data_IF_918131580485
#
_entry.id   IF_918131580485
#
_cell.length_a   1.000
_cell.length_b   1.000
_cell.length_c   1.000
_cell.angle_alpha   90.00
_cell.angle_beta   90.00
_cell.angle_gamma   90.00
#
_symmetry.space_group_name_H-M   'P 1'
#
loop_
_entity.id
_entity.type
_entity.pdbx_description
1 polymer ?
#
# COMPACT_ATOMS: atom_id res chain seq x y z
N UNK A 1 -48.10 -27.25 42.46
CA UNK A 1 -47.82 -26.30 43.66
C UNK A 1 -47.27 -25.38 42.30
N UNK A 2 -47.88 -24.07 42.39
CA UNK A 2 -47.06 -23.00 41.89
C UNK A 2 -46.27 -22.06 42.64
N UNK A 3 -45.22 -21.88 41.57
CA UNK A 3 -44.06 -21.27 42.60
C UNK A 3 -44.15 -19.53 42.41
N UNK A 4 -44.60 -18.76 42.70
CA UNK A 4 -44.74 -16.98 42.89
C UNK A 4 -43.55 -16.73 42.35
N UNK A 5 -43.04 -15.39 41.71
CA UNK A 5 -42.14 -14.68 41.73
C UNK A 5 -41.76 -14.07 43.15
N UNK A 6 -40.26 -13.90 43.71
CA UNK A 6 -40.03 -13.47 44.83
C UNK A 6 -39.52 -14.55 45.44
N UNK A 7 -39.94 -14.16 47.31
CA UNK A 7 -39.08 -14.68 48.34
C UNK A 7 -40.33 -16.14 48.74
N UNK A 8 -40.05 -17.15 47.97
CA UNK A 8 -40.99 -18.70 49.22
C UNK A 8 -40.73 -19.19 50.38
N UNK A 9 -41.56 -19.11 50.77
CA UNK A 9 -41.22 -19.83 52.73
C UNK A 9 -42.17 -20.81 52.79
N UNK A 10 -41.41 -22.31 52.57
CA UNK A 10 -41.92 -23.50 52.62
C UNK A 10 -41.95 -24.03 54.05
N UNK A 11 -42.71 -23.65 54.84
CA UNK A 11 -42.70 -24.31 56.54
C UNK A 11 -43.76 -25.83 56.99
N UNK A 12 -42.99 -26.17 58.13
CA UNK A 12 -43.99 -27.75 58.10
C UNK A 12 -42.67 -28.39 59.49
N UNK A 13 -43.18 -29.40 59.71
CA UNK A 13 -42.46 -30.23 60.73
C UNK A 13 -41.04 -30.87 59.61
N UNK A 14 -40.32 -31.64 60.67
CA UNK A 14 -39.21 -32.25 60.03
C UNK A 14 -40.01 -33.40 59.80
N UNK A 15 -39.57 -33.62 58.45
CA UNK A 15 -39.72 -35.08 57.91
C UNK A 15 -41.48 -34.59 57.07
N UNK A 16 -42.00 -33.53 56.80
CA UNK A 16 -42.84 -33.03 55.86
C UNK A 16 -42.85 -33.15 54.74
N UNK A 17 -41.85 -33.35 54.09
CA UNK A 17 -41.43 -33.68 52.55
C UNK A 17 -40.88 -32.21 52.37
N UNK A 18 -40.31 -31.15 53.08
CA UNK A 18 -39.85 -30.47 52.61
C UNK A 18 -38.87 -30.64 51.86
N UNK A 19 -37.73 -31.32 51.85
CA UNK A 19 -36.74 -31.61 50.92
C UNK A 19 -36.64 -32.41 49.96
N UNK A 20 -37.45 -33.39 50.37
CA UNK A 20 -38.22 -34.38 49.28
C UNK A 20 -38.84 -33.28 47.81
N UNK A 21 -39.53 -32.56 48.16
CA UNK A 21 -39.99 -32.03 47.21
C UNK A 21 -39.07 -30.72 46.12
N UNK A 22 -37.85 -30.13 47.18
CA UNK A 22 -36.40 -29.67 46.15
C UNK A 22 -35.97 -31.05 45.33
N UNK A 23 -35.83 -32.42 46.01
CA UNK A 23 -34.98 -33.42 45.58
C UNK A 23 -35.99 -33.87 44.55
N UNK A 24 -37.15 -33.84 44.35
CA UNK A 24 -38.11 -34.49 43.37
C UNK A 24 -37.75 -33.81 41.95
N UNK A 25 -37.82 -31.88 42.50
CA UNK A 25 -37.32 -31.00 41.14
C UNK A 25 -35.78 -31.32 40.13
N UNK A 26 -35.11 -31.34 41.32
CA UNK A 26 -33.77 -32.21 40.39
C UNK A 26 -33.99 -33.53 40.28
N UNK A 27 -34.99 -34.51 40.84
CA UNK A 27 -34.76 -35.76 39.94
C UNK A 27 -35.44 -35.68 38.54
N UNK A 28 -36.83 -34.68 37.90
CA UNK A 28 -37.24 -34.63 37.58
C UNK A 28 -35.89 -34.19 36.24
N UNK A 29 -35.33 -32.84 36.25
CA UNK A 29 -34.18 -32.76 35.59
C UNK A 29 -33.19 -33.71 35.18
N UNK A 30 -32.40 -34.23 35.79
CA UNK A 30 -31.38 -35.07 36.04
C UNK A 30 -31.61 -36.41 35.93
N UNK A 31 -32.64 -37.24 36.92
CA UNK A 31 -32.42 -38.47 36.98
C UNK A 31 -32.18 -38.67 38.07
N UNK A 32 -31.14 -39.96 38.01
CA UNK A 32 -30.79 -41.05 39.19
C UNK A 32 -29.88 -40.28 39.47
N UNK A 33 -28.42 -39.67 39.13
CA UNK A 33 -27.78 -39.12 39.62
C UNK A 33 -28.42 -37.89 40.39
N UNK A 34 -29.20 -37.50 40.73
CA UNK A 34 -30.24 -36.59 41.44
C UNK A 34 -30.57 -37.12 43.03
N UNK A 35 -30.51 -38.65 42.96
CA UNK A 35 -30.80 -39.36 44.15
C UNK A 35 -29.60 -40.04 44.48
N UNK A 36 -29.65 -40.24 46.04
CA UNK A 36 -28.58 -40.33 46.57
C UNK A 36 -28.43 -41.71 47.35
N UNK A 37 -29.28 -42.22 46.69
CA UNK A 37 -29.67 -43.66 46.68
C UNK A 37 -30.63 -44.16 45.54
N UNK A 38 -30.75 -45.60 45.05
CA UNK A 38 -31.77 -45.83 43.88
C UNK A 38 -33.09 -45.08 43.74
N UNK A 39 -33.31 -44.62 42.78
CA UNK A 39 -34.41 -44.29 42.13
C UNK A 39 -35.93 -44.30 43.17
N UNK A 40 -35.82 -45.11 43.77
CA UNK A 40 -36.94 -45.80 44.93
C UNK A 40 -36.48 -44.85 46.07
N UNK A 41 -35.94 -44.00 46.09
CA UNK A 41 -36.05 -42.70 47.10
C UNK A 41 -37.10 -41.67 46.97
N UNK A 42 -36.95 -41.60 45.75
CA UNK A 42 -38.37 -40.15 45.35
C UNK A 42 -39.14 -40.98 45.27
N UNK A 43 -39.77 -42.47 45.39
CA UNK A 43 -41.07 -42.98 45.40
C UNK A 43 -41.47 -43.32 47.04
N UNK A 44 -42.95 -43.16 47.26
CA UNK A 44 -43.38 -43.38 48.74
C UNK A 44 -43.05 -45.03 48.46
N UNK A 45 -42.54 -44.96 49.77
CA UNK A 45 -42.15 -46.69 50.22
C UNK A 45 -43.27 -47.42 50.54
N UNK A 46 -43.35 -48.57 49.34
CA UNK A 46 -44.80 -49.36 50.06
C UNK A 46 -45.88 -49.23 48.09
N UNK A 47 -45.97 -47.75 47.40
CA UNK A 47 -46.64 -47.67 46.36
C UNK A 47 -46.50 -48.37 45.30
N UNK A 48 -48.14 -48.48 45.49
CA UNK A 48 -47.77 -49.43 43.74
C UNK A 48 -47.91 -48.21 42.40
N UNK A 49 -48.28 -47.51 42.87
CA UNK A 49 -48.41 -46.46 41.65
C UNK A 49 -47.64 -45.82 41.03
N UNK A 50 -47.38 -45.23 39.60
CA UNK A 50 -46.03 -44.55 39.30
C UNK A 50 -45.80 -43.35 39.90
N UNK A 51 -44.29 -43.30 40.47
CA UNK A 51 -44.42 -42.02 40.55
C UNK A 51 -44.22 -40.55 39.49
N UNK A 52 -44.86 -39.66 39.33
CA UNK A 52 -44.74 -38.53 38.78
C UNK A 52 -44.30 -37.15 38.66
N UNK A 53 -43.37 -36.95 38.37
CA UNK A 53 -43.12 -35.43 38.36
C UNK A 53 -43.19 -34.89 37.18
N UNK A 54 -44.05 -33.54 36.99
CA UNK A 54 -44.15 -32.76 35.76
C UNK A 54 -43.77 -31.44 36.44
N UNK A 55 -42.67 -30.42 35.72
CA UNK A 55 -41.77 -29.38 35.96
C UNK A 55 -42.85 -28.35 34.56
N UNK A 56 -42.61 -26.89 34.95
CA UNK A 56 -43.17 -26.52 33.90
C UNK A 56 -42.42 -24.98 34.37
N UNK A 57 -41.37 -24.60 33.59
CA UNK A 57 -40.34 -23.64 34.55
C UNK A 57 -39.91 -22.66 32.94
N UNK A 58 -39.95 -21.59 32.78
CA UNK A 58 -39.21 -20.03 32.19
C UNK A 58 -37.91 -20.32 32.28
N UNK A 59 -36.83 -20.84 30.99
CA UNK A 59 -35.59 -20.24 30.75
C UNK A 59 -35.23 -19.71 29.56
N UNK A 60 -34.54 -18.38 29.79
CA UNK A 60 -34.01 -17.53 28.47
C UNK A 60 -35.09 -16.59 28.14
N UNK A 61 -36.88 -16.40 28.37
CA UNK A 61 -37.63 -16.12 28.01
C UNK A 61 -38.39 -17.22 27.33
N UNK A 62 -38.23 -18.43 27.37
CA UNK A 62 -38.67 -19.63 26.83
C UNK A 62 -39.65 -20.78 27.42
N UNK A 63 -41.01 -20.99 27.57
CA UNK A 63 -40.99 -21.83 28.36
C UNK A 63 -41.41 -23.48 27.82
N UNK A 64 -40.73 -23.53 29.11
CA UNK A 64 -40.95 -25.39 29.04
C UNK A 64 -41.57 -26.21 30.03
N UNK A 65 -41.53 -27.32 29.16
CA UNK A 65 -42.43 -28.52 30.12
C UNK A 65 -41.61 -30.15 30.24
N UNK A 66 -41.19 -30.20 31.24
CA UNK A 66 -40.37 -31.78 31.38
C UNK A 66 -41.33 -32.47 32.54
N UNK A 67 -41.55 -33.87 31.75
CA UNK A 67 -42.25 -34.48 32.79
C UNK A 67 -41.41 -36.09 33.14
N UNK A 68 -41.23 -36.42 34.34
CA UNK A 68 -40.55 -37.90 34.65
C UNK A 68 -41.26 -38.92 34.75
N UNK A 69 -41.66 -39.77 34.62
CA UNK A 69 -42.50 -41.17 35.56
C UNK A 69 -41.62 -42.04 35.45
N UNK A 70 -41.56 -42.46 36.86
CA UNK A 70 -40.91 -43.70 37.38
C UNK A 70 -42.07 -44.66 37.82
N UNK A 71 -41.94 -45.90 36.76
CA UNK A 71 -42.73 -46.68 36.88
C UNK A 71 -41.97 -48.42 37.49
N UNK A 72 -42.76 -49.43 38.24
CA UNK A 72 -41.23 -50.73 38.62
C UNK A 72 -40.83 -50.56 38.22
N UNK A 73 -40.70 -50.32 36.47
CA UNK A 73 -40.22 -51.67 35.57
C UNK A 73 -38.90 -50.64 34.38
N UNK A 74 -39.52 -49.16 34.80
CA UNK A 74 -38.61 -48.44 33.41
C UNK A 74 -39.16 -47.06 34.12
N UNK A 75 -38.32 -46.22 33.80
CA UNK A 75 -38.55 -44.55 33.94
C UNK A 75 -38.13 -43.87 32.85
N UNK A 76 -39.73 -43.51 32.58
CA UNK A 76 -39.76 -42.74 31.08
C UNK A 76 -39.84 -40.85 31.35
N UNK A 77 -39.10 -39.99 29.99
CA UNK A 77 -38.83 -38.36 30.37
C UNK A 77 -39.29 -38.37 29.22
N UNK A 78 -39.68 -36.54 29.50
CA UNK A 78 -40.16 -36.45 28.13
C UNK A 78 -40.16 -34.42 28.06
N UNK A 79 -39.19 -34.08 27.44
CA UNK A 79 -38.72 -32.76 28.03
C UNK A 79 -39.84 -31.73 26.31
N UNK A 80 -40.22 -30.77 26.53
CA UNK A 80 -40.75 -29.87 25.66
C UNK A 80 -40.75 -28.44 25.88
N UNK A 81 -40.79 -27.60 24.56
CA UNK A 81 -41.01 -26.20 24.71
C UNK A 81 -41.93 -25.81 23.72
N UNK A 82 -43.20 -25.06 24.28
CA UNK A 82 -44.45 -25.38 23.66
C UNK A 82 -44.87 -26.68 23.63
N UNK A 83 -45.39 -26.39 22.10
CA UNK A 83 -45.44 -28.01 21.80
C UNK A 83 -44.56 -28.72 20.92
N UNK A 84 -43.19 -28.49 20.60
CA UNK A 84 -42.35 -29.12 20.34
C UNK A 84 -41.58 -29.46 21.45
N UNK A 85 -41.66 -31.21 20.76
CA UNK A 85 -40.84 -31.94 21.74
C UNK A 85 -39.44 -32.13 21.69
N UNK A 86 -38.51 -31.69 22.72
CA UNK A 86 -36.82 -31.36 22.19
C UNK A 86 -36.17 -32.35 22.66
N UNK A 87 -36.54 -33.69 23.41
CA UNK A 87 -36.30 -34.86 23.75
C UNK A 87 -37.41 -35.80 24.04
N UNK A 88 -37.54 -37.29 24.59
CA UNK A 88 -37.66 -38.17 24.87
C UNK A 88 -36.87 -39.35 25.47
N UNK A 89 -36.88 -39.84 26.71
CA UNK A 89 -36.06 -40.74 26.71
C UNK A 89 -35.57 -40.38 27.96
N UNK A 90 -35.48 -41.01 29.44
CA UNK A 90 -35.23 -40.91 30.51
C UNK A 90 -33.24 -40.31 30.73
N UNK A 91 -32.35 -40.96 30.06
CA UNK A 91 -31.50 -40.57 29.57
C UNK A 91 -30.93 -39.38 28.67
N UNK A 92 -31.76 -39.08 27.52
CA UNK A 92 -31.64 -38.25 26.27
C UNK A 92 -32.52 -37.07 26.71
N UNK A 93 -33.66 -37.32 27.49
CA UNK A 93 -33.81 -35.99 28.29
C UNK A 93 -32.62 -35.26 29.31
N UNK A 94 -32.03 -36.35 29.82
CA UNK A 94 -30.93 -35.94 31.05
C UNK A 94 -29.81 -35.28 30.54
N UNK A 95 -29.42 -35.86 29.85
CA UNK A 95 -28.46 -35.11 28.49
C UNK A 95 -28.84 -33.83 27.92
N UNK A 96 -29.74 -33.71 27.36
CA UNK A 96 -29.97 -32.67 26.85
C UNK A 96 -30.42 -31.54 27.93
N UNK A 97 -30.81 -31.98 28.85
CA UNK A 97 -30.75 -30.94 30.27
C UNK A 97 -29.36 -30.06 30.57
N UNK A 98 -28.19 -31.32 30.78
CA UNK A 98 -27.10 -31.10 31.17
C UNK A 98 -26.23 -30.44 30.24
N UNK A 99 -26.88 -30.74 28.92
CA UNK A 99 -25.63 -30.46 27.85
C UNK A 99 -25.79 -29.40 27.19
N UNK A 100 -27.44 -29.00 27.00
CA UNK A 100 -27.82 -27.68 26.23
C UNK A 100 -28.96 -27.11 27.08
N UNK A 101 -29.41 -26.90 27.18
CA UNK A 101 -30.63 -26.21 28.29
C UNK A 101 -30.15 -25.51 29.54
N UNK A 102 -29.40 -26.40 30.43
CA UNK A 102 -29.18 -25.92 31.57
C UNK A 102 -27.26 -25.51 31.55
N UNK A 103 -26.99 -26.78 30.74
CA UNK A 103 -25.70 -26.72 30.19
C UNK A 103 -24.95 -26.09 31.81
N UNK A 104 -25.11 -27.32 32.77
CA UNK A 104 -24.35 -27.83 34.06
C UNK A 104 -24.94 -28.88 34.40
N UNK A 105 -23.91 -29.82 34.88
CA UNK A 105 -24.31 -31.37 35.46
C UNK A 105 -24.76 -30.93 36.89
N UNK A 106 -25.36 -31.96 37.07
CA UNK A 106 -26.33 -32.31 38.59
C UNK A 106 -26.06 -31.64 39.54
N UNK A 107 -24.60 -32.13 39.88
CA UNK A 107 -23.53 -31.56 41.06
C UNK A 107 -23.57 -29.68 41.00
N UNK A 108 -23.24 -29.41 40.01
CA UNK A 108 -23.15 -27.74 39.49
C UNK A 108 -24.55 -27.22 39.71
N UNK A 109 -25.62 -28.13 39.24
CA UNK A 109 -26.77 -27.15 39.56
C UNK A 109 -27.39 -27.62 41.34
N UNK A 110 -26.99 -28.65 41.65
CA UNK A 110 -27.37 -28.93 42.98
C UNK A 110 -26.22 -28.06 44.03
N UNK A 111 -25.21 -27.87 43.65
CA UNK A 111 -24.52 -26.81 44.04
C UNK A 111 -24.89 -25.28 43.66
N UNK A 112 -24.97 -25.42 43.14
CA UNK A 112 -25.48 -23.38 42.69
C UNK A 112 -27.30 -23.05 43.42
N UNK A 113 -28.05 -24.32 43.20
CA UNK A 113 -29.20 -23.65 43.42
C UNK A 113 -30.06 -24.43 44.52
N UNK A 114 -28.94 -25.21 45.17
CA UNK A 114 -29.53 -25.69 46.36
C UNK A 114 -28.93 -25.45 47.49
N UNK A 115 -29.04 -24.59 48.52
CA UNK A 115 -27.93 -24.39 49.47
C UNK A 115 -28.20 -24.75 51.00
N UNK A 116 -28.01 -26.04 50.71
CA UNK A 116 -28.15 -27.17 51.67
C UNK A 116 -27.90 -25.94 53.44
N UNK A 117 -28.44 -26.19 54.33
CA UNK A 117 -27.63 -25.50 55.56
C UNK A 117 -26.35 -26.44 55.58
N UNK A 118 -25.22 -25.46 55.50
CA UNK A 118 -24.11 -26.14 55.70
C UNK A 118 -23.18 -26.77 54.47
N UNK A 119 -23.66 -26.57 53.18
CA UNK A 119 -22.92 -26.64 52.19
C UNK A 119 -22.44 -25.41 51.49
N UNK A 120 -22.32 -24.53 52.40
CA UNK A 120 -21.75 -23.07 51.39
C UNK A 120 -20.40 -23.57 52.61
N UNK A 121 -20.55 -23.63 53.77
CA UNK A 121 -19.28 -24.41 54.68
C UNK A 121 -18.35 -25.39 54.07
N UNK A 122 -19.04 -26.18 53.06
CA UNK A 122 -18.10 -27.30 52.17
C UNK A 122 -17.43 -26.65 51.59
N UNK A 123 -18.07 -25.85 50.62
CA UNK A 123 -17.58 -25.31 49.63
C UNK A 123 -16.19 -23.98 50.11
N UNK A 124 -17.02 -23.80 50.83
CA UNK A 124 -15.57 -22.55 51.70
C UNK A 124 -14.72 -23.80 52.31
N UNK A 125 -14.71 -25.18 52.77
CA UNK A 125 -13.78 -25.77 53.71
C UNK A 125 -13.18 -26.70 52.50
N UNK A 126 -13.53 -26.96 51.40
CA UNK A 126 -12.92 -27.33 50.35
C UNK A 126 -11.38 -27.26 50.21
N UNK A 127 -10.15 -28.02 49.80
CA UNK A 127 -9.05 -27.82 49.17
C UNK A 127 -9.01 -27.16 48.12
N UNK A 128 -7.82 -26.09 47.85
CA UNK A 128 -7.58 -25.52 46.91
C UNK A 128 -8.42 -26.38 45.72
N UNK A 129 -7.56 -27.67 45.22
CA UNK A 129 -8.00 -27.68 43.74
C UNK A 129 -8.91 -28.33 43.56
N UNK A 130 -9.93 -29.14 44.35
CA UNK A 130 -11.18 -29.66 44.39
C UNK A 130 -12.16 -28.10 43.81
N UNK A 131 -11.97 -27.14 44.63
CA UNK A 131 -12.54 -26.18 44.89
C UNK A 131 -12.22 -25.01 43.29
N UNK A 132 -11.32 -24.98 42.65
CA UNK A 132 -10.82 -24.67 41.60
C UNK A 132 -11.57 -25.35 40.73
N UNK A 133 -11.20 -26.69 40.57
CA UNK A 133 -12.00 -27.56 39.49
C UNK A 133 -13.52 -27.75 39.64
N UNK A 134 -14.02 -27.13 40.41
CA UNK A 134 -15.67 -27.31 40.71
C UNK A 134 -16.06 -25.55 39.86
N UNK A 135 -15.25 -24.53 40.21
CA UNK A 135 -15.41 -22.97 39.33
C UNK A 135 -15.70 -23.17 38.27
N UNK A 136 -14.61 -23.43 38.12
CA UNK A 136 -13.87 -23.84 36.58
C UNK A 136 -14.94 -24.59 35.63
N UNK A 137 -15.24 -25.50 36.42
CA UNK A 137 -16.69 -26.03 35.59
C UNK A 137 -18.21 -25.42 35.57
N UNK A 138 -18.06 -24.79 36.38
CA UNK A 138 -19.42 -23.34 36.98
C UNK A 138 -18.81 -22.38 35.33
N UNK A 139 -17.87 -22.09 35.54
CA UNK A 139 -17.78 -21.32 34.51
C UNK A 139 -17.23 -21.56 33.12
N UNK A 140 -17.63 -23.36 32.93
CA UNK A 140 -17.01 -24.12 31.53
C UNK A 140 -15.88 -23.40 31.13
N UNK A 141 -14.77 -23.23 31.36
CA UNK A 141 -13.50 -22.89 31.86
C UNK A 141 -12.40 -24.53 31.19
N UNK A 142 -13.44 -25.52 31.16
CA UNK A 142 -12.33 -26.82 31.02
C UNK A 142 -13.06 -27.34 30.06
N UNK A 143 -13.79 -26.85 28.86
CA UNK A 143 -14.58 -27.14 27.64
C UNK A 143 -13.60 -26.16 26.94
N UNK A 144 -13.60 -25.09 27.02
CA UNK A 144 -12.51 -24.27 26.35
C UNK A 144 -10.94 -24.68 26.62
N UNK A 145 -10.73 -25.09 27.55
CA UNK A 145 -9.32 -26.12 27.66
C UNK A 145 -9.12 -27.48 26.76
N UNK A 146 -10.29 -28.16 26.60
CA UNK A 146 -10.77 -29.40 25.87
C UNK A 146 -10.66 -29.08 24.65
N UNK A 147 -11.36 -28.30 23.84
CA UNK A 147 -11.30 -27.59 22.62
C UNK A 147 -10.12 -27.04 22.50
N UNK A 148 -9.58 -26.62 23.33
CA UNK A 148 -7.63 -25.90 22.67
C UNK A 148 -7.09 -27.34 22.63
N UNK A 149 -7.44 -28.72 23.32
CA UNK A 149 -6.38 -29.10 23.12
C UNK A 149 -6.79 -30.33 22.42
N UNK A 150 -8.16 -30.57 21.78
CA UNK A 150 -8.42 -30.89 20.45
C UNK A 150 -7.81 -30.10 18.93
N UNK A 151 -7.92 -29.03 19.13
CA UNK A 151 -7.10 -28.16 18.00
C UNK A 151 -5.79 -28.35 18.03
N UNK A 152 -5.00 -28.46 19.04
CA UNK A 152 -3.60 -28.41 19.55
C UNK A 152 -3.34 -30.03 18.88
N UNK A 153 -3.58 -31.06 18.98
CA UNK A 153 -3.77 -32.22 18.42
C UNK A 153 -3.99 -32.44 16.71
N UNK A 154 -5.08 -32.46 16.55
CA UNK A 154 -5.27 -31.93 15.12
C UNK A 154 -4.87 -31.27 13.97
N UNK A 155 -3.45 -29.78 14.82
CA UNK A 155 -2.86 -29.31 13.83
C UNK A 155 -1.25 -30.60 14.09
N UNK A 156 -1.17 -31.29 15.13
CA UNK A 156 -0.13 -32.23 15.43
C UNK A 156 -0.31 -33.03 13.71
N UNK A 157 -1.22 -33.51 13.92
CA UNK A 157 -2.17 -34.70 13.30
C UNK A 157 -1.55 -34.27 11.80
N UNK A 158 -1.84 -32.90 11.65
CA UNK A 158 -1.92 -32.92 9.77
C UNK A 158 -0.25 -32.26 9.83
N UNK A 159 0.32 -31.67 10.35
CA UNK A 159 1.36 -31.39 10.45
C UNK A 159 2.43 -32.47 9.96
N UNK A 160 2.32 -33.74 10.48
CA UNK A 160 2.90 -35.10 10.45
C UNK A 160 2.07 -35.50 9.20
N UNK A 161 1.11 -35.35 8.90
CA UNK A 161 0.55 -36.03 7.34
C UNK A 161 0.99 -35.06 6.15
N UNK A 162 1.38 -34.08 6.46
CA UNK A 162 2.38 -33.19 5.74
C UNK A 162 3.23 -33.30 5.28
N UNK A 163 4.11 -33.52 6.14
CA UNK A 163 5.47 -34.19 6.58
C UNK A 163 5.95 -35.25 5.55
N UNK A 164 4.69 -36.10 6.05
CA UNK A 164 4.88 -37.60 5.62
C UNK A 164 4.75 -37.27 3.43
N UNK A 165 3.82 -36.78 3.50
CA UNK A 165 3.48 -36.25 1.91
C UNK A 165 4.69 -35.84 1.15
N UNK A 166 5.12 -34.22 2.14
CA UNK A 166 6.45 -33.98 1.39
C UNK A 166 7.65 -35.03 1.21
N UNK A 167 7.81 -35.90 2.24
CA UNK A 167 8.58 -36.88 2.13
C UNK A 167 8.64 -37.92 0.97
N UNK A 168 7.28 -38.27 0.21
CA UNK A 168 7.07 -39.25 -0.85
C UNK A 168 6.85 -37.98 -2.08
N UNK A 169 7.09 -36.99 -1.90
CA UNK A 169 7.61 -36.18 -3.13
C UNK A 169 9.49 -36.38 -3.68
N UNK A 170 9.32 -37.61 -4.22
CA UNK A 170 11.00 -37.96 -4.85
C UNK A 170 11.18 -37.62 -6.32
N UNK A 171 11.99 -37.38 -6.73
CA UNK A 171 12.99 -36.82 -8.01
C UNK A 171 12.53 -38.01 -8.40
N UNK A 172 12.75 -38.12 -10.41
CA UNK A 172 12.73 -39.47 -11.01
C UNK A 172 13.79 -40.25 -10.61
N UNK A 173 14.72 -39.81 -9.85
CA UNK A 173 16.61 -40.07 -9.59
C UNK A 173 16.35 -40.92 -8.16
N UNK A 174 14.88 -40.58 -7.54
CA UNK A 174 14.63 -41.59 -6.18
C UNK A 174 15.35 -40.24 -4.80
N UNK A 175 15.91 -39.32 -5.52
CA UNK A 175 16.30 -38.37 -4.41
C UNK A 175 15.09 -37.38 -3.39
N UNK A 176 15.17 -37.08 -2.38
CA UNK A 176 14.16 -36.01 -2.13
C UNK A 176 14.04 -34.53 -2.94
N UNK A 177 12.95 -34.28 -3.11
CA UNK A 177 12.88 -33.37 -4.13
C UNK A 177 12.73 -31.81 -3.23
N UNK A 178 12.34 -31.70 -2.22
CA UNK A 178 12.30 -30.61 -1.27
C UNK A 178 13.84 -30.05 -1.15
N UNK A 179 14.58 -30.73 -0.83
CA UNK A 179 15.85 -30.33 -0.53
C UNK A 179 16.56 -29.78 -2.25
N UNK A 180 16.71 -30.21 -2.90
CA UNK A 180 16.68 -29.86 -4.41
C UNK A 180 15.70 -28.34 -4.85
N UNK A 181 14.47 -28.67 -4.46
CA UNK A 181 13.71 -27.34 -4.85
C UNK A 181 14.33 -25.91 -3.62
N UNK A 182 14.13 -26.33 -2.41
CA UNK A 182 14.78 -25.10 -1.85
C UNK A 182 16.18 -24.33 -2.20
N UNK A 183 17.33 -25.43 -2.77
CA UNK A 183 18.51 -25.17 -3.12
C UNK A 183 18.52 -24.58 -4.55
N UNK A 184 17.31 -24.92 -5.33
CA UNK A 184 17.38 -23.92 -6.69
C UNK A 184 16.62 -23.01 -5.78
N UNK A 185 16.10 -22.63 -5.79
CA UNK A 185 15.03 -21.49 -5.44
C UNK A 185 15.93 -20.08 -4.25
N UNK A 186 17.12 -20.62 -3.49
CA UNK A 186 18.07 -20.00 -2.96
C UNK A 186 18.97 -19.80 -4.10
N UNK A 187 19.91 -20.14 -5.05
CA UNK A 187 20.28 -20.21 -5.99
C UNK A 187 19.72 -19.35 -6.93
N UNK A 188 18.25 -19.33 -7.42
CA UNK A 188 17.71 -18.47 -8.24
C UNK A 188 17.99 -17.18 -7.32
N UNK A 189 16.90 -16.92 -6.04
CA UNK A 189 17.48 -15.76 -5.52
C UNK A 189 18.82 -14.89 -5.55
N UNK A 190 19.57 -15.75 -5.52
CA UNK A 190 20.73 -15.31 -5.04
C UNK A 190 21.15 -14.48 -6.73
N UNK A 191 21.11 -15.40 -8.25
CA UNK A 191 21.65 -14.65 -8.86
C UNK A 191 20.75 -13.69 -9.44
N UNK A 192 19.09 -13.60 -9.24
CA UNK A 192 18.47 -12.50 -9.28
C UNK A 192 18.85 -11.24 -8.09
N UNK A 193 19.66 -11.43 -7.15
CA UNK A 193 20.00 -10.55 -6.79
C UNK A 193 21.62 -9.82 -7.70
N UNK A 194 22.26 -10.76 -7.94
CA UNK A 194 23.24 -10.18 -8.75
C UNK A 194 23.20 -9.23 -9.85
N UNK A 195 22.37 -9.98 -10.54
CA UNK A 195 21.74 -9.16 -11.67
C UNK A 195 21.22 -7.77 -11.37
N UNK A 196 20.14 -7.97 -10.44
CA UNK A 196 20.12 -6.51 -9.53
C UNK A 196 21.14 -5.51 -9.39
N UNK A 197 22.37 -5.46 -8.73
CA UNK A 197 23.42 -5.49 -8.71
C UNK A 197 23.96 -5.39 -9.46
N UNK A 198 24.34 -6.04 -10.58
CA UNK A 198 25.14 -5.76 -11.74
C UNK A 198 24.17 -4.82 -13.13
N UNK A 199 23.11 -4.53 -13.18
CA UNK A 199 22.07 -3.58 -13.49
C UNK A 199 22.62 -2.02 -12.75
N UNK A 200 22.44 -2.15 -11.62
CA UNK A 200 22.73 -1.19 -11.05
C UNK A 200 23.90 0.33 -11.90
N UNK A 201 25.37 -0.37 -11.97
CA UNK A 201 26.28 0.64 -12.98
C UNK A 201 25.69 0.78 -14.36
N UNK A 202 25.43 -0.42 -15.01
CA UNK A 202 24.35 -0.31 -16.04
C UNK A 202 23.98 1.11 -16.54
N UNK A 203 22.95 1.20 -15.76
CA UNK A 203 22.11 2.22 -15.28
C UNK A 203 22.84 3.59 -15.37
N UNK A 204 23.76 3.35 -14.35
CA UNK A 204 24.53 5.19 -14.53
C UNK A 204 25.30 5.03 -15.57
N UNK A 205 25.83 4.21 -15.51
CA UNK A 205 27.21 4.36 -17.00
C UNK A 205 25.75 4.85 -18.34
N UNK A 206 24.46 4.38 -18.60
CA UNK A 206 23.85 4.72 -19.49
C UNK A 206 23.49 5.90 -19.13
N UNK A 207 23.19 6.90 -17.54
CA UNK A 207 22.63 8.29 -17.87
C UNK A 207 23.93 8.84 -17.71
N UNK A 208 25.29 8.54 -17.83
CA UNK A 208 26.11 9.43 -17.74
C UNK A 208 26.29 9.81 -18.91
N UNK A 209 26.21 8.68 -19.93
CA UNK A 209 26.32 8.62 -21.68
C UNK A 209 25.45 9.62 -22.04
N UNK A 210 24.31 9.45 -21.49
CA UNK A 210 23.11 10.30 -22.37
C UNK A 210 23.57 11.77 -22.01
N UNK A 211 24.02 12.06 -20.43
CA UNK A 211 24.31 13.33 -20.24
C UNK A 211 25.69 14.02 -21.30
N UNK A 212 26.52 13.05 -21.77
CA UNK A 212 27.81 13.77 -22.28
C UNK A 212 27.17 13.86 -23.99
N UNK A 213 26.61 12.89 -24.50
CA UNK A 213 25.64 12.94 -25.58
C UNK A 213 24.58 14.53 -25.55
N UNK A 214 24.35 14.47 -24.77
CA UNK A 214 23.54 15.82 -24.61
C UNK A 214 24.16 17.28 -24.57
N UNK A 215 25.56 16.75 -23.95
CA UNK A 215 26.50 18.28 -23.96
C UNK A 215 27.48 18.27 -25.54
N UNK A 216 27.85 17.46 -25.53
CA UNK A 216 28.22 17.20 -27.10
C UNK A 216 26.98 17.97 -28.38
N UNK A 217 26.27 17.53 -27.86
CA UNK A 217 25.04 17.65 -28.98
C UNK A 217 25.17 19.65 -29.23
N UNK A 218 24.73 20.06 -27.53
CA UNK A 218 24.74 21.64 -27.15
C UNK A 218 25.99 22.15 -27.73
N UNK A 219 27.55 21.36 -28.01
CA UNK A 219 28.57 22.22 -27.97
C UNK A 219 28.55 22.19 -29.57
N UNK A 220 28.13 20.81 -30.13
CA UNK A 220 28.58 21.25 -31.65
C UNK A 220 27.04 22.32 -31.91
N UNK A 221 25.94 22.41 -31.67
CA UNK A 221 24.98 23.42 -31.81
C UNK A 221 25.70 24.75 -32.08
N UNK A 222 26.60 25.05 -31.07
CA UNK A 222 27.22 26.24 -30.50
C UNK A 222 28.24 26.68 -31.54
N UNK A 223 28.90 25.33 -32.08
CA UNK A 223 30.32 25.65 -32.88
C UNK A 223 29.73 25.84 -34.61
N UNK A 224 28.42 24.86 -34.62
CA UNK A 224 27.60 25.42 -36.06
C UNK A 224 27.46 27.09 -36.10
N UNK A 225 26.88 27.47 -35.36
CA UNK A 225 26.07 29.05 -34.87
C UNK A 225 27.25 29.56 -35.18
N UNK A 226 28.61 29.65 -34.53
CA UNK A 226 29.88 30.53 -34.47
C UNK A 226 30.21 30.10 -36.29
N UNK A 227 30.16 28.90 -36.80
CA UNK A 227 30.84 28.80 -38.21
C UNK A 227 29.96 29.31 -39.07
N UNK A 228 28.76 29.89 -38.58
CA UNK A 228 27.63 30.62 -39.85
C UNK A 228 27.92 32.03 -39.48
N UNK A 229 27.86 32.34 -37.88
CA UNK A 229 28.63 33.78 -38.28
C UNK A 229 29.87 34.07 -38.93
N UNK A 230 31.19 33.56 -38.66
CA UNK A 230 32.47 33.55 -39.12
C UNK A 230 31.87 33.50 -40.71
N UNK A 231 31.53 32.96 -41.03
CA UNK A 231 31.10 32.36 -42.89
C UNK A 231 30.19 33.86 -42.90
N UNK A 232 29.72 34.34 -42.16
CA UNK A 232 28.90 35.71 -42.80
C UNK A 232 29.98 37.36 -42.52
N UNK A 233 30.68 36.99 -41.41
CA UNK A 233 31.89 38.15 -41.16
C UNK A 233 32.86 38.04 -42.33
N UNK A 234 32.93 36.60 -42.90
CA UNK A 234 34.21 36.85 -44.34
C UNK A 234 33.25 37.37 -45.47
N UNK A 235 32.07 36.84 -45.24
CA UNK A 235 31.62 37.33 -46.80
C UNK A 235 31.76 39.20 -46.65
N UNK A 236 31.18 39.83 -45.61
CA UNK A 236 31.31 40.97 -45.23
C UNK A 236 32.50 41.58 -45.40
N UNK A 237 33.41 41.09 -44.91
CA UNK A 237 34.95 41.64 -45.01
C UNK A 237 35.50 41.38 -46.65
N UNK A 238 34.97 40.32 -47.13
CA UNK A 238 34.88 40.59 -48.70
C UNK A 238 34.64 41.35 -48.71
N UNK A 239 33.47 41.64 -48.98
CA UNK A 239 32.75 42.75 -49.87
C UNK A 239 33.20 43.87 -49.33
N UNK A 240 33.72 44.22 -47.93
CA UNK A 240 34.33 45.65 -47.82
C UNK A 240 35.32 46.03 -48.49
N UNK A 241 36.36 44.85 -48.95
CA UNK A 241 37.61 44.65 -49.45
C UNK A 241 37.19 45.15 -50.56
N UNK A 242 36.60 44.77 -51.66
CA UNK A 242 36.09 44.69 -52.89
C UNK A 242 35.53 46.07 -53.01
N UNK A 243 34.78 46.47 -52.06
CA UNK A 243 34.49 48.47 -52.07
C UNK A 243 35.59 48.96 -52.34
N UNK A 244 36.62 48.59 -51.10
CA UNK A 244 37.25 49.55 -50.50
C UNK A 244 38.78 49.57 -51.85
N UNK A 245 39.01 48.45 -52.78
CA UNK A 245 39.34 48.01 -53.84
C UNK A 245 39.11 49.54 -55.03
N UNK A 246 37.55 49.14 -54.95
CA UNK A 246 36.84 49.99 -55.99
C UNK A 246 36.78 51.66 -55.76
N UNK A 247 36.50 51.72 -54.39
CA UNK A 247 36.99 53.51 -53.79
C UNK A 247 38.17 53.47 -53.96
N UNK A 248 39.23 53.29 -53.81
CA UNK A 248 41.21 53.50 -54.54
C UNK A 248 41.29 53.77 -55.53
N UNK A 249 40.48 52.85 -56.73
CA UNK A 249 40.34 53.25 -58.11
C UNK A 249 39.55 54.56 -58.48
N UNK A 250 38.56 54.85 -58.22
CA UNK A 250 37.77 55.73 -58.02
C UNK A 250 38.72 57.37 -57.58
N UNK A 251 39.28 56.92 -56.86
CA UNK A 251 40.26 58.27 -55.93
C UNK A 251 40.98 58.85 -56.73
N UNK A 252 42.05 57.41 -57.04
CA UNK A 252 43.02 57.50 -58.13
C UNK A 252 43.05 58.48 -59.48
N UNK A 253 41.71 57.87 -60.34
CA UNK A 253 40.95 58.63 -61.40
C UNK A 253 40.54 59.53 -61.24
N UNK A 254 40.08 60.42 -59.89
CA UNK A 254 39.46 61.82 -59.84
C UNK A 254 40.87 62.55 -59.28
N UNK A 255 41.51 61.97 -58.76
CA UNK A 255 42.99 62.35 -59.06
C UNK A 255 43.50 62.64 -60.34
N UNK A 256 43.78 62.36 -61.41
CA UNK A 256 43.89 62.28 -62.47
C UNK A 256 43.30 63.06 -63.25
N UNK A 257 41.98 63.07 -62.91
CA UNK A 257 41.32 64.01 -63.69
C UNK A 257 41.65 65.80 -63.30
N UNK A 258 41.74 66.00 -61.75
CA UNK A 258 42.43 66.68 -61.31
C UNK A 258 43.11 67.62 -61.86
N UNK A 259 44.61 66.37 -62.00
CA UNK A 259 45.90 67.14 -62.54
C UNK A 259 45.55 67.33 -63.84
N UNK A 260 44.77 66.66 -64.36
CA UNK A 260 44.60 67.31 -65.77
C UNK A 260 44.00 68.46 -66.34
N UNK A 261 42.94 68.48 -64.89
CA UNK A 261 42.20 70.23 -65.09
C UNK A 261 43.21 71.11 -64.81
N UNK A 262 43.97 70.97 -63.96
CA UNK A 262 45.01 71.62 -63.28
C UNK A 262 45.72 72.30 -64.46
N UNK A 263 46.43 71.33 -65.33
CA UNK A 263 47.24 71.64 -66.62
C UNK A 263 46.45 72.08 -67.75
N UNK A 264 45.25 72.11 -68.07
CA UNK A 264 44.00 72.71 -68.99
C UNK A 264 44.32 73.80 -68.63
N UNK A 265 44.30 74.58 -67.14
CA UNK A 265 43.63 75.92 -66.73
C UNK A 265 45.38 76.17 -66.90
N UNK A 266 46.18 75.94 -66.49
CA UNK A 266 47.49 76.40 -66.65
C UNK A 266 47.57 76.82 -67.98
N UNK A 267 47.46 75.99 -69.53
CA UNK A 267 47.59 76.32 -70.65
C UNK A 267 46.70 77.24 -71.20
N UNK A 268 45.33 77.22 -70.42
CA UNK A 268 44.55 78.34 -70.77
C UNK A 268 44.74 79.79 -70.32
N UNK A 269 45.55 80.09 -69.16
CA UNK A 269 46.19 80.78 -68.76
C UNK A 269 48.06 81.44 -69.17
N UNK A 270 48.43 80.16 -69.92
CA UNK A 270 49.56 80.80 -70.73
C UNK A 270 48.99 80.96 -71.94
N UNK A 271 47.86 80.84 -73.05
CA UNK A 271 47.47 81.05 -74.19
C UNK A 271 46.59 83.01 -73.72
N UNK A 272 46.15 83.24 -72.52
CA UNK A 272 45.52 84.93 -72.34
C UNK A 272 46.44 85.52 -72.40
N UNK A 273 47.77 84.96 -71.55
CA UNK A 273 49.06 85.99 -71.70
C UNK A 273 50.00 86.28 -73.10
N UNK A 274 49.35 85.71 -74.02
CA UNK A 274 49.58 85.91 -75.40
C UNK A 274 48.43 86.63 -76.16
N UNK A 275 47.23 86.09 -75.94
CA UNK A 275 46.04 86.79 -76.48
C UNK A 275 45.12 87.40 -75.71
N UNK A 276 44.61 88.94 -76.10
CA UNK A 276 44.18 89.95 -75.18
C UNK A 276 42.47 89.37 -76.25
N UNK A 277 41.68 88.75 -75.86
CA UNK A 277 40.66 88.07 -76.08
C UNK A 277 39.59 87.98 -76.02
N UNK A 278 37.85 88.16 -75.87
CA UNK A 278 36.80 88.90 -75.12
C UNK A 278 36.20 87.77 -74.47
N UNK A 279 36.08 86.52 -74.90
CA UNK A 279 35.43 85.60 -74.09
C UNK A 279 35.98 84.28 -73.40
N UNK A 280 37.26 84.68 -72.83
CA UNK A 280 37.59 83.80 -71.99
C UNK A 280 37.39 83.61 -71.07
N UNK A 281 36.85 84.78 -69.84
CA UNK A 281 36.16 84.50 -68.26
C UNK A 281 35.37 83.79 -68.28
N UNK A 282 33.76 83.28 -68.78
CA UNK A 282 33.37 82.38 -68.79
C UNK A 282 33.85 80.61 -69.06
N UNK A 283 34.39 80.64 -69.82
CA UNK A 283 35.13 79.12 -69.77
C UNK A 283 36.30 79.07 -68.87
N UNK A 284 36.84 79.78 -68.10
CA UNK A 284 37.71 79.57 -67.10
C UNK A 284 37.15 79.33 -65.97
N UNK A 285 35.67 80.39 -65.51
CA UNK A 285 35.04 80.17 -64.37
C UNK A 285 34.59 79.04 -64.68
N UNK A 286 34.02 78.50 -65.86
CA UNK A 286 33.55 77.19 -65.96
C UNK A 286 33.86 75.90 -65.82
N UNK A 287 35.45 75.92 -65.52
CA UNK A 287 36.42 75.14 -65.27
C UNK A 287 36.77 74.99 -63.48
N UNK A 288 36.77 76.17 -63.19
CA UNK A 288 37.11 76.04 -62.00
C UNK A 288 35.81 75.86 -60.93
N UNK A 289 34.66 75.95 -61.82
CA UNK A 289 33.66 75.33 -61.11
C UNK A 289 33.44 73.75 -61.02
N UNK A 290 33.53 73.32 -62.35
CA UNK A 290 34.20 72.18 -62.52
C UNK A 290 35.38 71.41 -61.57
N UNK A 291 36.63 71.85 -61.44
CA UNK A 291 37.46 71.52 -60.39
C UNK A 291 37.19 71.80 -59.01
N UNK A 292 35.85 72.71 -58.55
CA UNK A 292 35.77 72.93 -56.92
C UNK A 292 34.97 71.34 -57.25
N UNK A 293 33.52 71.05 -58.37
CA UNK A 293 33.15 69.94 -57.93
C UNK A 293 33.62 68.70 -58.02
N UNK A 294 35.23 68.64 -58.48
CA UNK A 294 35.59 67.38 -58.62
C UNK A 294 36.66 67.12 -57.21
N UNK A 295 37.06 68.43 -56.87
CA UNK A 295 37.60 68.69 -55.51
C UNK A 295 36.38 67.70 -54.16
N UNK A 296 35.11 68.29 -54.14
CA UNK A 296 34.33 68.15 -53.56
C UNK A 296 34.13 66.52 -53.44
N UNK A 297 34.14 65.95 -54.23
CA UNK A 297 34.07 64.83 -54.70
C UNK A 297 35.09 63.59 -53.74
N UNK A 298 36.37 64.17 -54.52
CA UNK A 298 37.62 63.66 -54.20
C UNK A 298 37.73 63.47 -52.18
N UNK A 299 37.42 64.48 -51.67
CA UNK A 299 37.01 65.12 -50.20
C UNK A 299 35.95 63.96 -50.17
N UNK A 300 34.80 63.78 -50.66
CA UNK A 300 34.04 62.74 -50.09
C UNK A 300 34.25 61.41 -50.26
N UNK A 301 35.47 61.15 -51.04
CA UNK A 301 35.40 59.77 -51.51
C UNK A 301 36.58 59.15 -50.71
N UNK A 302 37.75 61.00 -50.15
CA UNK A 302 38.69 60.19 -49.11
C UNK A 302 37.73 60.15 -47.88
N UNK A 303 37.16 60.40 -47.16
CA UNK A 303 36.15 60.69 -45.72
C UNK A 303 35.53 59.33 -46.09
N UNK A 304 34.82 59.00 -47.27
CA UNK A 304 34.73 57.80 -47.59
C UNK A 304 35.76 56.21 -47.36
N UNK A 305 36.76 56.22 -48.11
CA UNK A 305 37.46 55.50 -47.55
C UNK A 305 37.95 55.38 -46.30
N UNK A 306 38.45 56.37 -45.31
CA UNK A 306 38.97 56.51 -44.19
C UNK A 306 37.77 55.79 -43.23
N UNK A 307 36.70 55.73 -43.42
CA UNK A 307 35.78 55.01 -42.40
C UNK A 307 35.60 53.39 -42.86
N UNK A 308 35.86 52.98 -43.90
CA UNK A 308 36.07 51.92 -44.94
C UNK A 308 37.14 50.94 -43.99
N UNK A 309 38.17 51.70 -44.26
CA UNK A 309 39.56 51.48 -43.53
C UNK A 309 39.31 50.99 -42.10
N UNK A 310 38.78 52.00 -41.30
CA UNK A 310 38.40 51.90 -40.15
C UNK A 310 37.41 50.47 -39.76
N UNK A 311 36.80 50.36 -40.33
CA UNK A 311 35.86 49.49 -40.17
C UNK A 311 36.38 47.68 -40.78
N UNK A 312 37.29 47.70 -41.53
CA UNK A 312 37.92 46.47 -41.65
C UNK A 312 39.19 46.15 -40.65
N UNK A 313 39.94 48.05 -40.28
CA UNK A 313 40.67 47.48 -38.79
C UNK A 313 40.19 46.93 -37.83
N UNK A 314 38.86 47.40 -37.12
CA UNK A 314 37.98 47.02 -36.24
C UNK A 314 37.74 45.38 -36.45
N UNK A 315 37.30 44.74 -37.29
CA UNK A 315 36.88 43.51 -37.44
C UNK A 315 37.93 42.23 -37.73
N UNK A 316 39.31 42.91 -37.50
CA UNK A 316 40.63 41.86 -37.34
C UNK A 316 40.76 41.60 -36.09
N UNK A 317 40.53 41.88 -35.46
CA UNK A 317 40.80 42.22 -33.77
C UNK A 317 39.78 41.05 -32.54
N UNK A 318 39.10 40.78 -33.32
CA UNK A 318 37.67 39.76 -32.46
C UNK A 318 37.87 38.75 -32.75
#
# INVERSE_FOLDING_TARGET
MEFPDGVLGIVGHNGAGKSSLLEAVAWALYGTPAVRTRAEAVATIGASDPCRVRLEFDLGGEAFRLERVLKPSSTTAELARGDELLAEGAREVADYVAERLLRMDYQTFYASIFTRQGELDKFVSMSSEPRRQAVERLLRISDVREAGQRARQQKRDLGNRLEGLRSQLVARDGEPLQPRLAAELAALQERSAALGKAGEPLEAARETAAKQDAQALKAWEQTEANAEKYRTAEKRHDAAQSALKLAGERLQNAQKTLDDSYKKEKEAAELRSATAASDAPGKLAALREKQAAVEKELQELAAGKGKLDAALAANGRE
#
